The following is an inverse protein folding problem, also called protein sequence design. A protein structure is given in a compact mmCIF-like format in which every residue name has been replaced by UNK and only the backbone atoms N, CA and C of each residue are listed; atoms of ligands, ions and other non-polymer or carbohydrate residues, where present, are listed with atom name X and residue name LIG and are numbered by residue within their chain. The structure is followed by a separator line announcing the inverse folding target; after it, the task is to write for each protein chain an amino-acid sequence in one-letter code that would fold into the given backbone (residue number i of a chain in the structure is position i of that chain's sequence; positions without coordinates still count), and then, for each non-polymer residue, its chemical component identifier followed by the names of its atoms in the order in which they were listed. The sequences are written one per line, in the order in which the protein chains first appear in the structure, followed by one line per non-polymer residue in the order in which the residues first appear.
data_IF_159648584778
#
_entry.id   IF_159648584778
#
_cell.length_a   1.000
_cell.length_b   1.000
_cell.length_c   1.000
_cell.angle_alpha   90.00
_cell.angle_beta   90.00
_cell.angle_gamma   90.00
#
_symmetry.space_group_name_H-M   'P 1'
#
loop_
_entity.id
_entity.type
_entity.pdbx_description
1 polymer ?
#
# COMPACT_ATOMS: atom_id res chain seq x y z
N UNK A 1 -5.51 -25.72 -33.59
CA UNK A 1 -6.54 -25.02 -33.62
C UNK A 1 -6.48 -23.60 -34.56
N UNK A 2 -6.40 -23.87 -36.30
CA UNK A 2 -5.78 -22.58 -36.93
C UNK A 2 -7.07 -21.44 -36.95
N UNK A 3 -6.34 -20.98 -36.10
CA UNK A 3 -7.13 -19.58 -36.22
C UNK A 3 -7.45 -19.10 -37.26
N UNK A 4 -8.76 -19.18 -37.71
CA UNK A 4 -8.96 -18.33 -38.73
C UNK A 4 -9.15 -16.86 -38.65
N UNK A 5 -8.47 -16.11 -40.16
CA UNK A 5 -8.10 -15.04 -40.03
C UNK A 5 -9.46 -13.68 -39.14
N UNK A 6 -8.85 -13.52 -38.23
CA UNK A 6 -9.86 -12.81 -37.36
C UNK A 6 -10.15 -11.48 -38.28
N UNK A 7 -11.55 -11.26 -38.25
CA UNK A 7 -12.07 -10.21 -39.10
C UNK A 7 -12.40 -9.05 -38.03
N UNK A 8 -11.44 -7.76 -38.19
CA UNK A 8 -11.17 -6.73 -37.63
C UNK A 8 -12.55 -5.80 -37.60
N UNK A 9 -13.35 -5.85 -38.15
CA UNK A 9 -14.57 -4.98 -38.24
C UNK A 9 -15.63 -6.11 -37.34
N UNK A 10 -15.75 -7.05 -36.78
CA UNK A 10 -16.67 -7.86 -36.48
C UNK A 10 -15.97 -8.71 -35.70
N UNK A 11 -15.14 -7.84 -34.19
CA UNK A 11 -14.44 -8.22 -33.26
C UNK A 11 -15.96 -9.48 -32.09
N UNK A 12 -15.33 -10.32 -31.43
CA UNK A 12 -16.61 -10.96 -30.55
C UNK A 12 -16.29 -11.06 -29.01
N UNK A 13 -16.77 -11.71 -28.32
CA UNK A 13 -16.63 -12.06 -26.76
C UNK A 13 -15.44 -12.06 -26.48
N UNK A 14 -14.57 -13.28 -27.16
CA UNK A 14 -12.95 -13.80 -26.62
C UNK A 14 -11.95 -12.91 -26.90
N UNK A 15 -12.13 -12.51 -28.66
CA UNK A 15 -11.29 -11.02 -29.45
C UNK A 15 -11.27 -10.02 -27.58
N UNK A 16 -12.44 -9.80 -27.34
CA UNK A 16 -12.13 -8.43 -25.87
C UNK A 16 -11.67 -9.12 -24.99
N UNK A 17 -11.77 -10.16 -24.43
CA UNK A 17 -11.35 -10.58 -23.41
C UNK A 17 -9.50 -10.63 -23.67
N UNK A 18 -8.91 -11.04 -24.91
CA UNK A 18 -7.79 -11.40 -25.35
C UNK A 18 -7.31 -9.98 -25.48
N UNK A 19 -8.18 -8.94 -26.19
CA UNK A 19 -7.74 -7.60 -25.88
C UNK A 19 -7.38 -6.96 -24.31
N UNK A 20 -8.50 -7.49 -23.30
CA UNK A 20 -8.57 -6.85 -21.67
C UNK A 20 -6.83 -7.48 -21.58
N UNK A 21 -6.26 -8.38 -21.52
CA UNK A 21 -5.31 -9.02 -20.83
C UNK A 21 -3.84 -7.90 -21.93
N UNK A 22 -4.37 -7.82 -23.14
CA UNK A 22 -3.14 -7.10 -23.79
C UNK A 22 -3.15 -5.66 -23.32
N UNK A 23 -4.22 -5.18 -22.87
CA UNK A 23 -4.26 -3.46 -22.04
C UNK A 23 -3.84 -3.89 -21.00
N UNK A 24 -3.67 -4.86 -19.94
CA UNK A 24 -3.69 -5.08 -19.05
C UNK A 24 -1.71 -5.17 -18.51
N UNK A 25 -1.20 -5.94 -19.52
CA UNK A 25 0.26 -6.06 -20.09
C UNK A 25 1.06 -4.99 -19.91
N UNK A 26 0.29 -4.26 -21.11
CA UNK A 26 1.07 -2.76 -21.62
C UNK A 26 0.53 -1.66 -20.91
N UNK A 27 -0.43 -1.37 -19.53
CA UNK A 27 -0.27 -1.04 -18.71
C UNK A 27 1.13 -1.09 -17.90
N UNK A 28 1.18 -2.41 -16.85
CA UNK A 28 1.64 -2.46 -16.44
C UNK A 28 3.06 -2.47 -16.74
N UNK A 29 3.64 -2.39 -18.37
CA UNK A 29 4.50 -1.40 -19.19
C UNK A 29 4.66 -0.75 -18.98
N UNK A 30 3.76 0.52 -19.40
CA UNK A 30 4.25 1.77 -19.16
C UNK A 30 3.90 2.67 -18.03
N UNK A 31 3.11 1.80 -16.79
CA UNK A 31 3.01 2.45 -15.60
C UNK A 31 4.86 2.05 -14.32
N UNK A 32 5.30 0.81 -14.41
CA UNK A 32 6.21 0.96 -14.36
C UNK A 32 7.87 1.50 -15.19
N UNK A 33 7.24 1.91 -16.32
CA UNK A 33 8.43 2.36 -17.35
C UNK A 33 9.37 3.28 -16.43
N UNK A 34 8.73 4.51 -15.44
CA UNK A 34 8.90 5.91 -15.58
C UNK A 34 7.91 6.06 -13.84
N UNK A 35 8.69 6.91 -13.25
CA UNK A 35 7.91 7.51 -12.07
C UNK A 35 7.67 8.70 -12.63
N UNK A 36 6.24 8.08 -13.12
CA UNK A 36 5.31 9.45 -13.19
C UNK A 36 4.76 10.23 -12.36
N UNK A 37 4.31 11.59 -12.51
CA UNK A 37 4.35 12.78 -11.13
C UNK A 37 2.94 12.30 -11.14
N UNK A 38 1.60 11.78 -11.67
CA UNK A 38 0.84 11.53 -11.30
C UNK A 38 0.17 9.81 -10.75
N UNK A 39 1.02 8.99 -10.76
CA UNK A 39 1.88 7.86 -10.04
C UNK A 39 2.42 7.68 -9.14
N UNK A 40 2.95 9.00 -8.71
CA UNK A 40 3.96 8.84 -7.57
C UNK A 40 3.34 10.11 -6.74
N UNK A 41 3.02 9.29 -5.19
CA UNK A 41 2.68 9.42 -3.99
C UNK A 41 3.53 9.79 -3.33
N UNK A 42 3.31 11.14 -2.53
CA UNK A 42 3.86 10.75 -0.78
C UNK A 42 3.28 11.19 0.13
N UNK A 43 2.97 10.26 0.80
CA UNK A 43 1.71 10.19 1.82
C UNK A 43 2.77 9.53 3.41
N UNK A 44 2.27 10.44 4.59
CA UNK A 44 2.48 10.02 5.72
C UNK A 44 1.81 8.37 6.25
N UNK A 45 2.88 7.44 6.48
CA UNK A 45 3.05 6.41 7.39
C UNK A 45 3.33 6.34 8.54
N UNK A 46 2.33 5.54 9.48
CA UNK A 46 2.63 4.92 10.54
C UNK A 46 2.99 3.20 10.49
N UNK A 47 4.26 2.75 11.01
CA UNK A 47 4.78 1.49 11.37
C UNK A 47 3.26 0.59 11.83
N UNK A 48 2.33 1.11 12.45
CA UNK A 48 0.82 0.13 13.05
C UNK A 48 0.29 1.23 13.15
N UNK A 49 -1.28 0.58 13.40
CA UNK A 49 -2.72 1.13 13.52
C UNK A 49 -2.24 2.07 14.12
N UNK A 50 -3.77 3.39 14.22
CA UNK A 50 -3.52 3.92 15.39
C UNK A 50 -4.45 3.15 16.29
N UNK A 51 -4.19 3.73 17.62
CA UNK A 51 -4.75 3.48 19.19
C UNK A 51 -6.17 4.24 18.92
N UNK A 52 -7.36 3.55 18.92
CA UNK A 52 -8.95 3.31 19.26
C UNK A 52 -9.52 2.87 20.27
N UNK A 53 -9.82 4.02 21.02
CA UNK A 53 -10.48 3.19 22.16
C UNK A 53 -11.33 2.10 22.22
N UNK A 54 -12.09 2.14 21.23
CA UNK A 54 -13.34 1.42 21.06
C UNK A 54 -13.15 -0.31 20.54
N UNK A 55 -11.31 -0.11 20.43
CA UNK A 55 -11.15 -1.49 19.71
C UNK A 55 -10.78 -2.48 21.02
N UNK A 56 -10.96 -3.76 20.90
CA UNK A 56 -9.94 -4.73 21.77
C UNK A 56 -8.46 -5.19 21.23
N UNK A 57 -7.61 -4.93 21.97
CA UNK A 57 -6.44 -5.55 21.73
C UNK A 57 -6.23 -6.46 22.31
N UNK A 58 -5.44 -7.65 21.67
CA UNK A 58 -4.85 -9.00 22.52
C UNK A 58 -3.36 -8.66 23.06
N UNK A 59 -3.03 -9.28 23.45
CA UNK A 59 -1.29 -9.41 24.46
C UNK A 59 -0.66 -9.24 22.86
N UNK A 60 0.26 -8.23 23.02
CA UNK A 60 1.52 -8.25 22.10
C UNK A 60 0.74 -7.42 20.50
N UNK A 61 -0.18 -7.01 20.48
CA UNK A 61 -0.35 -5.89 19.71
C UNK A 61 0.03 -4.65 19.89
N UNK A 62 0.35 -4.33 18.62
CA UNK A 62 1.45 -2.66 18.67
C UNK A 62 0.28 -1.60 18.35
N UNK A 63 0.13 -1.09 18.66
CA UNK A 63 -0.09 0.70 18.27
C UNK A 63 0.55 1.44 17.92
N UNK A 64 0.11 2.73 17.22
CA UNK A 64 0.32 4.04 17.62
C UNK A 64 -0.39 4.76 18.36
N UNK A 65 0.33 6.01 19.39
CA UNK A 65 -0.31 6.62 20.26
C UNK A 65 -0.29 8.13 19.66
N UNK A 66 -1.32 8.79 19.15
CA UNK A 66 -1.04 10.41 18.79
C UNK A 66 -0.65 11.39 20.08
N UNK A 67 -1.06 10.92 20.86
CA UNK A 67 -0.65 12.20 21.99
C UNK A 67 0.11 12.06 22.87
N UNK A 68 1.54 11.20 22.36
CA UNK A 68 3.05 10.84 22.94
C UNK A 68 3.81 11.16 21.71
N UNK A 69 3.04 10.55 20.57
CA UNK A 69 3.83 10.36 18.99
C UNK A 69 4.92 8.64 19.37
N UNK A 70 4.61 7.87 20.34
CA UNK A 70 4.84 6.82 20.61
C UNK A 70 4.61 5.60 19.72
N UNK A 71 5.07 4.15 19.92
CA UNK A 71 4.57 3.17 19.66
C UNK A 71 4.04 2.34 21.12
N UNK A 72 3.65 1.35 21.28
CA UNK A 72 2.62 0.58 22.08
C UNK A 72 2.51 -0.38 22.20
N UNK A 73 3.19 -1.56 23.20
CA UNK A 73 2.50 -3.23 22.37
C UNK A 73 1.76 -3.56 24.09
N UNK A 74 0.39 -4.00 23.77
CA UNK A 74 -0.51 -4.54 24.77
C UNK A 74 0.29 -5.47 25.70
N UNK A 75 0.49 -5.20 26.91
CA UNK A 75 0.67 -6.41 27.94
C UNK A 75 0.29 -7.51 27.76
N UNK A 76 -0.94 -7.10 27.94
CA UNK A 76 -2.61 -8.36 28.01
C UNK A 76 -3.55 -7.88 27.38
N UNK A 77 -4.61 -8.75 26.71
CA UNK A 77 -5.56 -8.00 26.46
C UNK A 77 -6.37 -6.67 27.21
N UNK A 78 -6.84 -6.06 26.42
CA UNK A 78 -7.31 -4.27 26.81
C UNK A 78 -8.18 -3.81 25.63
N UNK A 79 -9.38 -2.96 26.26
CA UNK A 79 -10.04 -2.05 25.67
C UNK A 79 -10.04 -0.75 26.30
N UNK A 80 -10.05 0.11 26.16
CA UNK A 80 -10.58 1.56 26.87
C UNK A 80 -9.70 1.79 27.14
N UNK A 81 -8.46 1.56 27.98
CA UNK A 81 -7.37 1.68 28.87
C UNK A 81 -5.94 2.28 27.62
N UNK A 82 -5.90 3.51 27.47
CA UNK A 82 -4.80 4.66 27.30
C UNK A 82 -2.98 3.56 27.36
N UNK A 83 -2.56 4.15 26.39
CA UNK A 83 -1.39 3.06 25.76
C UNK A 83 -0.33 4.01 26.82
N UNK A 84 -0.46 4.89 28.09
CA UNK A 84 -0.09 5.37 28.79
C UNK A 84 -0.16 4.85 30.03
N UNK A 85 -0.95 3.60 30.18
CA UNK A 85 -1.33 2.86 31.79
C UNK A 85 -0.72 1.53 31.50
N UNK A 86 0.58 1.45 32.19
CA UNK A 86 1.69 0.63 32.68
C UNK A 86 0.61 -0.70 32.89
N UNK A 87 -0.41 -0.93 33.33
CA UNK A 87 -0.89 -1.88 33.64
C UNK A 87 -1.73 -2.70 32.75
N UNK A 88 -1.14 -2.21 31.23
CA UNK A 88 -2.23 -3.09 30.09
C UNK A 88 -0.79 -2.96 29.43
N UNK A 89 -0.18 -1.88 28.83
CA UNK A 89 1.01 -1.47 27.82
C UNK A 89 1.99 -1.14 28.54
N UNK A 90 3.10 -0.91 27.49
CA UNK A 90 4.50 -1.08 27.22
C UNK A 90 4.76 0.07 26.01
N UNK A 91 5.53 0.84 26.26
CA UNK A 91 6.16 1.27 25.08
C UNK A 91 7.22 0.39 24.27
N UNK A 92 7.22 0.71 22.81
CA UNK A 92 7.56 -0.54 22.11
C UNK A 92 8.63 0.04 21.23
N UNK A 93 9.91 -0.41 21.55
CA UNK A 93 11.31 -0.35 21.76
C UNK A 93 11.77 -1.47 20.57
N UNK A 94 12.41 -0.77 19.64
CA UNK A 94 13.75 -2.12 18.71
C UNK A 94 14.49 -2.52 19.45
N UNK A 95 14.83 -2.24 20.50
CA UNK A 95 15.65 -3.17 21.55
C UNK A 95 15.20 -2.85 23.00
N UNK A 96 15.53 -3.58 23.86
CA UNK A 96 15.22 -3.93 25.12
C UNK A 96 16.82 -4.51 25.72
N UNK A 97 17.10 -4.00 26.83
CA UNK A 97 18.42 -4.58 27.77
C UNK A 97 18.11 -4.34 29.30
N UNK A 98 17.04 -4.82 29.69
CA UNK A 98 16.91 -5.15 31.32
C UNK A 98 17.76 -5.33 31.79
N UNK A 99 17.49 -5.60 33.67
CA UNK A 99 18.49 -6.69 33.83
C UNK A 99 17.61 -7.57 34.22
N UNK A 100 18.67 -8.90 34.78
CA UNK A 100 18.08 -10.17 34.52
C UNK A 100 16.69 -10.42 35.68
N UNK A 101 16.33 -11.16 35.67
CA UNK A 101 15.01 -11.93 36.47
C UNK A 101 15.86 -12.51 37.92
N UNK A 102 14.91 -11.56 39.12
CA UNK A 102 15.37 -12.92 40.43
C UNK A 102 14.08 -12.69 41.14
N UNK A 103 14.39 -14.05 41.43
CA UNK A 103 13.77 -14.60 42.76
C UNK A 103 13.08 -13.65 44.01
N UNK A 104 12.22 -13.44 44.39
CA UNK A 104 11.74 -13.03 46.06
C UNK A 104 12.17 -11.27 45.71
N UNK A 105 12.64 -10.51 44.28
CA UNK A 105 12.45 -8.95 43.87
C UNK A 105 10.92 -8.90 44.36
N UNK A 106 11.00 -7.73 44.49
CA UNK A 106 9.15 -7.01 44.74
C UNK A 106 9.66 -6.06 43.14
N UNK A 107 8.63 -6.48 42.37
CA UNK A 107 8.79 -5.70 41.10
C UNK A 107 7.20 -4.94 41.12
N UNK A 108 7.32 -3.74 40.66
CA UNK A 108 6.62 -2.87 40.64
C UNK A 108 5.95 -2.51 39.29
N UNK A 109 5.11 -2.21 38.63
CA UNK A 109 4.35 -1.76 37.33
C UNK A 109 5.24 -1.09 36.76
N UNK A 110 5.26 -1.85 35.65
CA UNK A 110 6.39 -0.94 34.67
C UNK A 110 7.71 -1.37 34.63
N UNK A 111 8.22 -2.77 35.48
CA UNK A 111 9.46 -2.63 35.76
C UNK A 111 9.60 -4.06 34.43
N UNK A 112 10.69 -3.77 34.04
CA UNK A 112 11.22 -4.94 32.53
C UNK A 112 12.36 -5.77 33.12
N UNK A 113 12.40 -6.97 32.73
CA UNK A 113 12.93 -7.70 33.13
C UNK A 113 13.84 -8.81 32.11
N UNK A 114 14.67 -8.99 31.92
CA UNK A 114 15.45 -10.59 31.12
C UNK A 114 15.22 -11.91 31.39
N UNK A 115 13.86 -12.91 31.12
CA UNK A 115 13.96 -14.15 31.62
C UNK A 115 14.98 -15.05 31.66
N UNK A 116 15.95 -15.46 32.39
CA UNK A 116 17.14 -16.60 31.66
C UNK A 116 16.46 -17.95 31.03
N UNK A 117 15.73 -18.46 31.56
CA UNK A 117 15.09 -19.55 30.88
C UNK A 117 14.83 -19.68 29.49
N UNK A 118 14.30 -17.84 28.81
CA UNK A 118 13.84 -18.31 27.30
C UNK A 118 14.33 -17.44 26.95
N UNK A 119 15.26 -16.35 27.81
CA UNK A 119 16.38 -15.37 27.12
C UNK A 119 14.97 -14.08 26.40
N UNK A 120 13.75 -14.41 26.98
CA UNK A 120 12.67 -13.14 26.23
C UNK A 120 12.92 -12.27 27.51
N UNK A 121 12.19 -10.73 26.70
CA UNK A 121 12.04 -9.40 27.90
C UNK A 121 10.89 -9.69 27.94
N UNK A 122 10.18 -8.93 29.37
CA UNK A 122 9.11 -8.96 30.10
C UNK A 122 9.08 -7.40 30.68
N UNK A 123 7.56 -7.05 30.35
CA UNK A 123 7.69 -6.15 31.57
C UNK A 123 6.32 -6.01 32.19
N UNK A 124 6.27 -6.08 33.92
CA UNK A 124 5.44 -6.69 34.90
C UNK A 124 4.55 -5.41 34.75
N UNK A 125 3.13 -5.99 34.54
CA UNK A 125 1.86 -5.15 34.78
C UNK A 125 0.74 -5.23 36.02
N UNK A 126 1.28 -6.31 36.81
CA UNK A 126 0.77 -6.22 37.90
C UNK A 126 2.02 -6.81 38.93
N UNK A 127 2.20 -5.46 40.15
CA UNK A 127 2.86 -5.51 41.08
C UNK A 127 3.02 -7.02 42.00
N UNK A 128 4.32 -7.39 42.16
CA UNK A 128 4.46 -8.88 43.07
C UNK A 128 5.70 -8.84 43.26
N UNK A 129 5.87 -9.76 44.28
CA UNK A 129 7.15 -10.12 44.70
C UNK A 129 7.36 -11.71 43.88
N UNK A 130 8.17 -11.41 43.00
CA UNK A 130 8.64 -12.84 42.06
C UNK A 130 9.03 -14.03 42.66
N UNK A 131 8.31 -15.23 42.60
CA UNK A 131 8.20 -16.72 42.46
C UNK A 131 9.50 -17.15 41.81
N UNK A 132 9.42 -18.66 41.75
CA UNK A 132 10.26 -19.26 40.81
C UNK A 132 10.09 -19.19 39.54
N UNK A 133 8.95 -18.96 39.48
CA UNK A 133 9.00 -18.91 37.57
C UNK A 133 8.15 -17.57 37.39
N UNK A 134 8.27 -17.18 36.50
CA UNK A 134 7.38 -16.10 35.62
C UNK A 134 5.55 -16.36 35.75
N UNK A 135 4.94 -15.51 36.69
CA UNK A 135 3.63 -15.26 36.71
C UNK A 135 2.66 -15.08 36.05
N UNK A 136 1.80 -14.77 35.77
CA UNK A 136 0.77 -13.85 34.84
C UNK A 136 0.51 -12.45 35.05
N UNK A 137 1.53 -12.14 36.11
CA UNK A 137 1.59 -10.83 36.01
C UNK A 137 2.55 -9.85 35.31
N UNK A 138 2.90 -10.46 34.06
CA UNK A 138 3.99 -10.36 32.95
C UNK A 138 3.34 -10.07 31.27
N UNK A 139 3.71 -9.10 31.18
CA UNK A 139 3.58 -8.98 29.01
C UNK A 139 4.59 -9.27 28.66
N UNK A 140 4.93 -10.02 27.70
CA UNK A 140 6.20 -10.12 26.75
C UNK A 140 6.36 -9.06 26.04
N UNK A 141 8.00 -8.59 26.08
CA UNK A 141 8.17 -7.40 25.34
C UNK A 141 8.95 -8.02 23.56
N UNK A 142 7.74 -7.68 22.72
CA UNK A 142 8.68 -8.09 21.54
C UNK A 142 9.45 -6.96 21.12
N UNK A 143 10.71 -6.90 20.60
CA UNK A 143 11.17 -6.03 19.83
C UNK A 143 10.50 -5.27 18.37
N UNK A 144 10.40 -3.79 18.72
CA UNK A 144 9.50 -3.24 17.68
C UNK A 144 10.35 -3.59 16.49
N UNK A 145 9.64 -4.05 15.21
CA UNK A 145 10.04 -3.96 14.21
C UNK A 145 9.27 -2.81 13.37
N UNK A 146 10.48 -1.99 12.67
CA UNK A 146 9.83 0.05 12.40
C UNK A 146 9.83 -1.22 10.77
N UNK A 147 8.00 -1.17 10.32
CA UNK A 147 8.04 -1.32 8.85
C UNK A 147 6.72 -0.79 9.02
N UNK A 148 6.65 -0.07 7.34
CA UNK A 148 5.34 0.33 6.79
C UNK A 148 5.05 -0.79 6.15
N UNK A 149 4.23 -1.55 6.25
CA UNK A 149 3.21 -2.72 5.33
C UNK A 149 2.97 -1.81 3.89
N UNK A 150 3.24 -3.30 3.07
CA UNK A 150 2.50 -2.80 1.45
C UNK A 150 1.11 -2.68 1.16
N UNK A 151 0.29 -2.99 2.75
CA UNK A 151 -0.95 -2.53 2.33
C UNK A 151 -1.46 -1.87 3.73
N UNK A 152 -2.19 -0.90 3.88
CA UNK A 152 -2.44 -0.86 5.36
C UNK A 152 -3.84 -0.43 5.36
N UNK A 153 -5.20 -0.48 6.23
CA UNK A 153 -6.39 0.00 6.11
C UNK A 153 -6.77 1.68 5.86
N UNK A 154 -7.15 1.56 5.40
CA UNK A 154 -7.69 3.32 4.51
C UNK A 154 -6.69 3.64 4.15
N UNK A 155 -5.48 3.19 3.57
CA UNK A 155 -4.32 4.34 2.64
C UNK A 155 -4.03 3.31 1.81
N UNK A 156 -3.19 4.12 0.97
CA UNK A 156 -3.27 3.53 -0.35
C UNK A 156 -2.56 2.44 -0.57
N UNK A 157 -1.64 1.25 -1.71
CA UNK A 157 -1.56 -0.19 -1.48
C UNK A 157 0.32 0.77 -2.07
N UNK A 158 1.36 0.11 -1.66
CA UNK A 158 2.39 0.57 -1.53
C UNK A 158 2.74 -0.30 -2.65
N UNK A 159 4.03 -0.01 -3.96
CA UNK A 159 4.36 -0.79 -4.84
C UNK A 159 5.54 -0.84 -4.96
N UNK A 160 6.12 0.38 -5.26
CA UNK A 160 7.63 0.45 -5.57
C UNK A 160 8.41 2.26 -4.76
N UNK A 161 9.08 1.44 -3.91
CA UNK A 161 9.08 2.96 -3.50
C UNK A 161 10.22 3.27 -3.69
N UNK A 162 10.39 4.78 -4.01
CA UNK A 162 11.59 5.51 -4.17
C UNK A 162 12.37 6.34 -3.34
N UNK A 163 11.65 6.57 -1.71
CA UNK A 163 12.54 7.22 -1.24
C UNK A 163 11.22 6.61 0.58
N UNK A 164 12.21 7.34 1.22
CA UNK A 164 11.26 7.37 2.48
C UNK A 164 12.40 9.03 2.80
N UNK A 165 11.29 9.62 3.76
CA UNK A 165 11.44 11.27 3.86
C UNK A 165 10.76 10.90 5.69
N UNK A 166 11.44 11.60 6.77
CA UNK A 166 11.08 11.78 7.98
C UNK A 166 10.13 13.13 8.30
N UNK A 167 9.66 13.90 7.03
CA UNK A 167 8.09 14.91 6.95
C UNK A 167 8.25 15.05 5.61
N UNK A 168 7.57 15.99 4.90
CA UNK A 168 6.75 15.73 3.81
C UNK A 168 8.05 16.97 2.66
N UNK A 169 8.67 16.18 2.13
CA UNK A 169 9.81 16.40 1.32
C UNK A 169 8.46 17.83 -0.24
N UNK A 170 7.36 17.35 -0.48
CA UNK A 170 6.78 18.66 -1.39
C UNK A 170 6.52 20.08 -0.34
N UNK A 171 6.05 19.63 1.32
CA UNK A 171 6.01 20.89 1.65
C UNK A 171 7.16 21.92 2.95
N UNK A 172 7.89 20.70 3.28
CA UNK A 172 9.13 21.15 4.00
C UNK A 172 10.18 20.90 3.55
N UNK A 173 11.20 22.15 3.18
CA UNK A 173 12.56 22.16 2.94
C UNK A 173 13.98 21.60 3.54
N UNK A 174 13.63 21.13 4.56
CA UNK A 174 14.42 20.22 5.73
C UNK A 174 13.67 18.89 5.84
N UNK A 175 12.86 18.34 4.74
CA UNK A 175 12.61 16.82 5.10
C UNK A 175 14.32 16.36 4.47
N UNK A 176 14.68 15.13 5.41
CA UNK A 176 15.23 14.29 5.21
C UNK A 176 15.22 13.16 4.45
N UNK A 177 15.95 12.78 4.18
CA UNK A 177 15.90 10.93 3.48
C UNK A 177 16.15 9.92 4.09
N UNK A 178 15.29 9.57 4.76
CA UNK A 178 16.01 7.84 5.68
C UNK A 178 16.10 6.58 4.94
N UNK A 179 17.47 5.92 5.58
CA UNK A 179 17.45 4.84 4.82
C UNK A 179 16.59 3.98 5.60
N UNK A 180 16.29 3.32 4.33
CA UNK A 180 15.33 2.07 4.44
C UNK A 180 15.87 0.99 3.23
N UNK A 181 15.30 -0.27 3.73
CA UNK A 181 15.03 -1.44 2.54
C UNK A 181 13.76 -2.04 2.69
N UNK A 182 13.90 -2.61 1.38
CA UNK A 182 12.32 -3.22 1.17
C UNK A 182 12.52 -4.96 1.43
N UNK A 183 11.26 -5.41 2.34
CA UNK A 183 11.29 -6.60 2.89
C UNK A 183 10.02 -7.54 2.85
N UNK A 184 9.98 -8.68 2.96
CA UNK A 184 8.41 -9.15 3.03
C UNK A 184 7.02 -8.36 3.70
N UNK A 185 7.52 -7.82 4.78
CA UNK A 185 6.71 -7.32 6.17
C UNK A 185 6.16 -5.54 5.48
N UNK A 186 7.36 -5.26 4.35
CA UNK A 186 7.05 -3.94 4.19
C UNK A 186 8.19 -3.05 3.92
N UNK A 187 7.99 -1.64 4.14
CA UNK A 187 9.60 -0.79 3.89
C UNK A 187 10.39 -0.54 5.36
N UNK A 188 11.24 -1.27 5.31
CA UNK A 188 12.11 -0.76 6.78
C UNK A 188 12.73 -0.14 6.48
N UNK A 189 12.75 0.74 8.13
CA UNK A 189 13.04 1.70 8.58
C UNK A 189 13.92 1.89 10.02
N UNK A 190 14.73 1.22 9.61
CA UNK A 190 15.71 1.26 10.83
C UNK A 190 16.11 2.45 11.53
N UNK A 191 16.25 2.63 12.83
CA UNK A 191 16.56 3.56 13.47
C UNK A 191 15.83 5.51 13.10
N UNK A 192 14.65 4.95 12.14
CA UNK A 192 14.06 6.21 11.78
C UNK A 192 13.01 6.38 12.47
N UNK A 193 12.68 7.81 11.94
CA UNK A 193 11.37 8.64 12.92
C UNK A 193 10.35 7.62 13.44
N UNK A 194 9.59 7.98 14.46
CA UNK A 194 8.24 7.26 14.89
C UNK A 194 7.11 7.36 13.55
N UNK A 195 7.21 8.71 12.23
CA UNK A 195 5.62 8.99 11.37
C UNK A 195 7.29 9.00 10.45
N UNK A 196 6.80 8.12 9.04
CA UNK A 196 7.59 8.22 8.08
C UNK A 196 6.69 9.15 7.06
N UNK A 197 6.80 9.45 5.83
CA UNK A 197 6.45 10.09 4.37
C UNK A 197 7.16 9.11 3.56
N UNK A 198 6.54 8.30 3.01
CA UNK A 198 6.88 7.59 2.04
C UNK A 198 6.63 8.13 0.36
N UNK A 199 7.65 7.83 -0.08
CA UNK A 199 7.48 8.36 -1.64
C UNK A 199 7.50 6.97 -1.94
N UNK A 200 6.40 7.23 -3.43
CA UNK A 200 5.97 5.55 -3.72
C UNK A 200 5.27 5.47 -5.10
N UNK A 201 5.52 4.76 -6.02
CA UNK A 201 4.86 4.76 -7.24
C UNK A 201 3.49 3.48 -6.47
N UNK A 202 2.13 4.24 -7.10
CA UNK A 202 0.63 3.51 -6.68
C UNK A 202 0.78 2.19 -7.43
N UNK A 203 0.25 1.43 -6.79
CA UNK A 203 0.32 0.05 -7.53
C UNK A 203 -0.69 0.00 -8.76
N UNK A 204 0.06 -0.65 -9.59
CA UNK A 204 -0.74 -0.74 -10.75
C UNK A 204 -1.93 -1.51 -11.01
N UNK A 205 -3.35 -1.00 -11.34
CA UNK A 205 -4.37 -1.71 -11.20
C UNK A 205 -4.57 -2.98 -12.08
N UNK A 206 -5.28 -3.69 -11.84
CA UNK A 206 -5.92 -4.51 -12.86
C UNK A 206 -6.82 -4.19 -13.60
N UNK A 207 -6.25 -4.39 -15.23
CA UNK A 207 -7.82 -4.18 -16.30
C UNK A 207 -8.62 -5.13 -16.07
N UNK A 208 -7.92 -6.31 -15.51
CA UNK A 208 -8.58 -8.10 -16.07
C UNK A 208 -10.04 -7.75 -15.07
N UNK A 209 -11.20 -8.11 -15.69
CA UNK A 209 -12.78 -7.88 -15.25
C UNK A 209 -13.58 -8.47 -15.65
N UNK A 210 -14.71 -8.67 -14.49
CA UNK A 210 -15.98 -9.65 -15.23
C UNK A 210 -17.16 -8.63 -15.08
N UNK A 211 -18.36 -8.67 -15.48
CA UNK A 211 -19.30 -8.31 -15.58
C UNK A 211 -20.17 -8.26 -13.94
N UNK A 212 -20.04 -6.87 -13.68
CA UNK A 212 -21.30 -6.20 -12.17
C UNK A 212 -22.75 -7.13 -12.08
N UNK A 213 -22.91 -8.30 -11.57
CA UNK A 213 -23.82 -9.16 -11.26
C UNK A 213 -24.20 -9.01 -9.77
N UNK A 214 -25.98 -8.83 -9.74
CA UNK A 214 -26.47 -8.50 -8.29
C UNK A 214 -26.52 -10.24 -7.94
N UNK A 215 -26.55 -10.03 -6.60
CA UNK A 215 -26.36 -11.45 -5.63
C UNK A 215 -24.76 -12.37 -5.82
N UNK A 216 -23.91 -11.79 -6.02
CA UNK A 216 -22.77 -11.86 -6.34
C UNK A 216 -21.99 -11.64 -5.18
N UNK A 217 -20.84 -12.54 -4.43
CA UNK A 217 -19.94 -12.38 -3.21
C UNK A 217 -18.76 -12.18 -4.12
N UNK A 218 -18.91 -10.48 -3.83
CA UNK A 218 -17.04 -9.62 -4.06
C UNK A 218 -16.18 -9.86 -2.94
N UNK A 219 -15.06 -10.28 -3.69
CA UNK A 219 -13.69 -10.06 -2.97
C UNK A 219 -13.45 -9.04 -2.99
N UNK A 220 -12.47 -8.39 -1.62
CA UNK A 220 -11.70 -7.24 -1.68
C UNK A 220 -10.71 -7.38 -3.18
N UNK A 221 -10.49 -6.60 -3.94
CA UNK A 221 -9.63 -6.54 -5.05
C UNK A 221 -10.53 -7.22 -6.53
N UNK A 222 -11.62 -7.69 -6.08
CA UNK A 222 -11.88 -7.96 -7.44
C UNK A 222 -12.47 -7.09 -8.27
N UNK A 223 -12.37 -7.26 -9.63
CA UNK A 223 -12.48 -5.92 -10.93
C UNK A 223 -13.96 -6.46 -11.59
N UNK A 224 -14.62 -5.63 -11.42
CA UNK A 224 -15.82 -5.16 -12.48
C UNK A 224 -16.24 -4.13 -13.12
N UNK A 225 -16.42 -4.59 -14.50
CA UNK A 225 -17.09 -3.30 -15.42
C UNK A 225 -18.83 -3.61 -15.06
N UNK A 226 -18.80 -2.12 -15.15
CA UNK A 226 -20.10 -1.46 -14.60
C UNK A 226 -20.55 -0.57 -16.05
N UNK A 227 -21.61 -0.63 -15.96
CA UNK A 227 -22.18 0.16 -17.06
C UNK A 227 -23.42 1.39 -16.44
N UNK A 228 -23.00 2.36 -16.00
CA UNK A 228 -24.39 2.94 -15.29
C UNK A 228 -25.61 3.92 -16.49
N UNK A 229 -25.09 3.57 -17.70
CA UNK A 229 -25.91 4.44 -18.62
C UNK A 229 -26.35 3.75 -19.85
N UNK A 230 -25.41 2.66 -20.27
CA UNK A 230 -26.00 1.78 -21.46
C UNK A 230 -25.09 2.05 -22.50
N UNK A 231 -24.06 2.47 -22.58
CA UNK A 231 -23.12 2.87 -23.54
C UNK A 231 -21.61 2.72 -23.38
N UNK A 232 -20.95 3.45 -22.40
CA UNK A 232 -19.94 3.05 -22.04
C UNK A 232 -19.85 1.94 -20.66
N UNK A 233 -18.49 1.93 -20.19
CA UNK A 233 -18.63 0.94 -19.11
C UNK A 233 -16.97 1.18 -18.33
N UNK A 234 -17.58 1.59 -17.15
CA UNK A 234 -16.18 2.13 -16.19
C UNK A 234 -16.00 0.89 -15.31
N UNK A 235 -14.50 0.48 -14.65
CA UNK A 235 -14.20 -0.16 -13.94
C UNK A 235 -14.56 -0.23 -12.57
N UNK A 236 -14.18 -0.49 -11.99
CA UNK A 236 -14.63 -0.72 -10.25
C UNK A 236 -14.02 -1.81 -9.64
N UNK A 237 -13.10 -1.52 -8.50
CA UNK A 237 -12.05 -2.54 -7.91
C UNK A 237 -13.08 -2.38 -6.56
N UNK A 238 -13.46 -3.72 -5.47
CA UNK A 238 -13.98 -3.75 -4.71
C UNK A 238 -12.85 -3.55 -3.55
N UNK A 239 -13.48 -2.49 -2.65
CA UNK A 239 -12.74 -2.31 -1.74
C UNK A 239 -13.05 -3.13 0.00
N UNK A 240 -14.01 -3.94 0.12
CA UNK A 240 -13.93 -5.10 0.76
C UNK A 240 -14.90 -6.23 0.20
N UNK A 241 -14.88 -7.28 1.33
CA UNK A 241 -15.64 -8.23 0.47
C UNK A 241 -17.25 -7.78 1.41
N UNK A 242 -18.21 -8.40 0.04
CA UNK A 242 -19.58 -7.95 -0.21
C UNK A 242 -20.47 -9.01 -0.53
N UNK A 243 -21.66 -8.81 -0.58
CA UNK A 243 -22.19 -9.40 -1.65
C UNK A 243 -22.86 -8.06 -2.24
N UNK A 244 -23.06 -8.22 -3.55
CA UNK A 244 -23.26 -6.98 -4.69
C UNK A 244 -25.23 -7.18 -4.56
N UNK A 245 -25.66 -5.85 -4.06
CA UNK A 245 -27.11 -5.72 -4.30
C UNK A 245 -27.06 -4.37 -5.25
N UNK A 246 -28.51 -3.87 -5.66
CA UNK A 246 -28.56 -2.68 -5.80
C UNK A 246 -28.83 -1.07 -4.75
N UNK A 247 -28.17 -1.28 -3.81
CA UNK A 247 -27.85 -0.73 -2.86
C UNK A 247 -26.57 -0.46 -2.49
N UNK A 248 -25.64 -1.13 -3.00
CA UNK A 248 -24.01 -1.02 -3.13
C UNK A 248 -23.80 -1.51 -4.38
N UNK A 249 -24.16 -0.82 -5.38
CA UNK A 249 -23.57 -1.31 -6.77
C UNK A 249 -22.63 -0.45 -7.03
N UNK A 250 -21.67 -0.46 -8.17
CA UNK A 250 -20.78 0.48 -8.95
C UNK A 250 -21.38 1.88 -9.35
N UNK A 251 -21.12 2.82 -8.52
CA UNK A 251 -21.47 3.93 -8.53
C UNK A 251 -20.22 5.53 -8.19
N UNK A 252 -20.18 6.70 -8.95
CA UNK A 252 -18.82 6.91 -8.70
C UNK A 252 -18.06 7.27 -7.22
N UNK A 253 -18.94 7.17 -5.82
CA UNK A 253 -17.94 6.72 -4.80
C UNK A 253 -19.37 5.85 -3.77
N UNK A 254 -18.93 4.88 -4.34
CA UNK A 254 -19.85 3.85 -2.97
C UNK A 254 -18.95 3.43 -1.55
N UNK A 255 -19.05 2.97 -0.67
CA UNK A 255 -18.27 2.18 0.27
C UNK A 255 -17.81 0.83 -0.30
N UNK A 256 -18.29 0.43 -1.06
CA UNK A 256 -17.78 -1.21 -1.49
C UNK A 256 -16.79 -0.63 -2.88
N UNK A 257 -16.87 -0.13 -3.51
CA UNK A 257 -16.19 0.37 -4.76
C UNK A 257 -15.18 0.82 -5.03
N UNK A 258 -14.08 1.29 -5.78
CA UNK A 258 -13.04 2.31 -5.55
C UNK A 258 -13.28 2.42 -7.63
N UNK A 259 -13.37 3.60 -8.30
CA UNK A 259 -12.95 3.64 -9.40
C UNK A 259 -11.77 3.46 -9.75
N UNK A 260 -11.53 2.57 -10.93
CA UNK A 260 -10.19 2.34 -11.34
C UNK A 260 -9.76 3.70 -11.97
N UNK A 261 -8.90 4.85 -12.09
CA UNK A 261 -8.65 5.84 -12.98
C UNK A 261 -7.25 5.88 -13.41
N UNK A 262 -6.93 5.62 -14.60
CA UNK A 262 -5.87 5.38 -15.65
C UNK A 262 -5.22 7.05 -15.90
N UNK A 263 -4.34 7.12 -16.38
CA UNK A 263 -3.62 8.70 -16.69
C UNK A 263 -4.22 8.88 -18.19
N UNK A 264 -4.98 9.61 -17.98
CA UNK A 264 -5.34 10.41 -19.94
C UNK A 264 -4.45 10.03 -20.81
N UNK A 265 -3.33 10.55 -20.26
CA UNK A 265 -1.87 10.33 -21.37
C UNK A 265 -1.46 9.23 -21.83
N UNK A 266 -1.63 8.22 -20.90
CA UNK A 266 -1.67 6.41 -21.42
C UNK A 266 -2.26 5.89 -21.88
N UNK A 267 -3.48 7.19 -22.85
CA UNK A 267 -4.64 6.20 -23.76
C UNK A 267 -3.58 5.53 -25.02
N UNK A 268 -2.99 6.18 -25.61
CA UNK A 268 -2.69 6.32 -26.96
C UNK A 268 -1.71 4.94 -26.63
N UNK A 269 -0.11 4.83 -25.73
CA UNK A 269 0.25 3.31 -25.77
C UNK A 269 -0.71 2.37 -25.52
N UNK A 270 -1.30 2.49 -24.50
CA UNK A 270 -2.12 1.21 -24.22
C UNK A 270 -3.10 1.16 -25.75
N UNK A 271 -3.70 1.58 -26.37
CA UNK A 271 -4.39 1.46 -27.54
C UNK A 271 -3.37 1.11 -28.66
N UNK A 272 -2.24 1.32 -29.34
CA UNK A 272 -1.35 0.89 -29.90
C UNK A 272 -0.71 -0.04 -29.50
N UNK A 273 -0.46 -0.35 -28.35
CA UNK A 273 0.09 -1.36 -27.93
C UNK A 273 -0.51 -2.61 -28.19
N UNK A 274 -1.61 -2.54 -27.40
CA UNK A 274 -3.02 -3.57 -27.71
C UNK A 274 -3.18 -4.18 -29.03
N UNK A 275 -3.38 -3.39 -29.69
CA UNK A 275 -3.69 -3.74 -31.02
C UNK A 275 -2.64 -3.90 -31.91
N UNK A 276 -1.32 -3.49 -31.41
CA UNK A 276 0.02 -4.46 -31.92
C UNK A 276 0.61 -5.59 -31.39
N UNK A 277 -0.30 -6.33 -30.27
CA UNK A 277 -0.13 -7.43 -29.31
C UNK A 277 -1.15 -8.29 -30.04
N UNK A 278 -2.30 -7.97 -30.90
CA UNK A 278 -3.37 -8.36 -31.04
C UNK A 278 -3.00 -8.83 -32.52
N UNK A 279 -2.09 -7.92 -33.82
CA UNK A 279 -2.19 -8.28 -34.82
C UNK A 279 -1.03 -9.35 -35.23
N UNK A 280 -0.24 -9.03 -33.96
CA UNK A 280 1.18 -10.11 -33.92
C UNK A 280 0.21 -11.42 -33.53
N UNK A 281 -0.37 -11.50 -32.49
CA UNK A 281 -1.26 -13.02 -32.33
C UNK A 281 -1.76 -13.48 -33.86
N UNK A 282 -1.92 -12.85 -34.81
CA UNK A 282 -3.25 -13.08 -35.93
C UNK A 282 -1.63 -13.55 -37.05
N UNK A 283 -0.59 -13.05 -36.96
CA UNK A 283 0.54 -12.92 -37.31
C UNK A 283 0.84 -12.25 -38.50
N UNK A 284 0.18 -10.84 -38.02
CA UNK A 284 -0.02 -10.04 -39.41
C UNK A 284 1.48 -8.70 -38.86
N UNK A 285 3.02 -9.45 -38.66
CA UNK A 285 4.16 -8.66 -38.22
C UNK A 285 3.77 -7.16 -38.95
N UNK A 286 3.94 -7.34 -40.06
CA UNK A 286 4.00 -5.65 -40.16
C UNK A 286 3.40 -4.70 -39.86
N UNK A 287 1.87 -5.12 -39.77
CA UNK A 287 1.00 -4.03 -39.44
C UNK A 287 0.88 -3.97 -38.00
N UNK A 288 0.94 -5.04 -36.95
CA UNK A 288 1.69 -5.18 -35.55
C UNK A 288 3.23 -4.34 -35.41
N UNK A 289 4.22 -4.51 -35.92
CA UNK A 289 5.30 -3.08 -36.00
C UNK A 289 5.08 -1.95 -36.11
N UNK A 290 3.92 -1.65 -36.92
CA UNK A 290 3.44 -0.13 -37.20
C UNK A 290 3.00 0.02 -35.83
N UNK A 291 1.75 -0.33 -35.37
CA UNK A 291 1.59 -0.41 -33.89
C UNK A 291 2.43 -0.44 -33.06
N UNK A 292 3.42 -0.94 -33.18
CA UNK A 292 4.01 -0.77 -31.89
C UNK A 292 5.19 0.03 -31.72
N UNK A 293 5.21 0.84 -33.53
CA UNK A 293 5.87 1.99 -33.61
C UNK A 293 5.21 3.35 -33.18
N UNK A 294 3.92 3.26 -33.44
CA UNK A 294 2.64 4.36 -33.36
C UNK A 294 3.13 4.56 -31.02
N UNK A 295 2.82 3.02 -30.76
CA UNK A 295 3.18 3.06 -29.15
C UNK A 295 4.21 4.23 -28.56
N UNK A 296 5.51 2.83 -29.16
CA UNK A 296 6.92 3.88 -29.03
C UNK A 296 6.40 5.36 -29.01
N UNK A 297 6.48 5.77 -30.26
CA UNK A 297 6.11 6.81 -30.58
C UNK A 297 5.35 7.98 -29.43
N UNK A 298 4.12 7.36 -29.19
CA UNK A 298 3.57 7.89 -27.73
C UNK A 298 3.85 8.10 -26.53
N UNK A 299 4.90 6.91 -26.41
CA UNK A 299 5.66 6.66 -24.95
C UNK A 299 7.02 8.15 -24.91
N UNK A 300 7.54 7.83 -25.71
CA UNK A 300 8.16 9.45 -26.26
C UNK A 300 7.88 10.78 -25.93
N UNK A 301 6.97 10.61 -26.72
CA UNK A 301 6.21 12.38 -26.62
C UNK A 301 5.74 12.81 -25.22
N UNK A 302 5.15 11.48 -24.43
CA UNK A 302 4.74 12.15 -23.18
C UNK A 302 6.16 12.29 -22.19
N UNK A 303 7.30 11.32 -22.88
CA UNK A 303 8.66 11.43 -21.82
C UNK A 303 9.08 12.97 -21.69
N UNK A 304 9.12 13.44 -23.22
CA UNK A 304 9.11 15.00 -23.75
C UNK A 304 8.38 16.27 -23.10
N UNK A 305 7.24 15.90 -22.75
CA UNK A 305 6.29 16.70 -22.87
C UNK A 305 6.57 16.77 -21.19
N UNK A 306 6.64 15.74 -20.15
CA UNK A 306 7.57 15.37 -19.17
C UNK A 306 8.40 16.34 -18.67
N UNK A 307 9.53 16.19 -19.41
CA UNK A 307 10.83 16.73 -18.95
C UNK A 307 10.64 18.35 -19.82
N UNK A 308 10.28 18.88 -20.59
CA UNK A 308 9.71 19.86 -20.58
C UNK A 308 9.21 20.92 -19.58
N UNK A 309 8.01 20.38 -19.30
CA UNK A 309 7.32 20.84 -17.79
C UNK A 309 8.19 20.69 -17.04
N UNK A 310 9.29 19.64 -16.73
CA UNK A 310 9.94 19.74 -15.37
C UNK A 310 11.25 20.66 -15.58
N UNK A 311 11.47 21.01 -16.35
CA UNK A 311 12.34 22.51 -16.81
C UNK A 311 11.71 23.37 -16.49
N UNK A 312 10.53 23.63 -16.36
CA UNK A 312 9.76 25.09 -16.05
C UNK A 312 9.59 24.99 -14.59
N UNK A 313 9.50 23.87 -13.89
CA UNK A 313 9.19 23.98 -12.21
C UNK A 313 10.62 24.38 -11.72
N UNK A 314 11.81 24.08 -12.39
CA UNK A 314 13.08 24.81 -11.62
C UNK A 314 12.99 26.26 -12.42
N UNK A 315 12.74 26.87 -11.02
CA UNK A 315 13.11 28.52 -11.40
C UNK A 315 14.63 28.51 -11.98
N UNK A 316 14.24 29.59 -12.75
CA UNK A 316 15.52 30.17 -13.51
C UNK A 316 15.76 31.66 -12.63
N UNK A 317 16.78 31.58 -11.48
CA UNK A 317 16.96 32.95 -10.70
C UNK A 317 17.14 33.66 -11.82
N UNK A 318 16.23 34.36 -12.53
CA UNK A 318 16.77 35.65 -13.65
C UNK A 318 16.88 36.70 -12.16
N UNK A 319 18.17 36.79 -11.57
CA UNK A 319 18.49 38.06 -10.92
C UNK A 319 19.36 39.59 -12.14
N UNK A 320 17.94 40.16 -12.11
CA UNK A 320 17.92 41.45 -12.68
C UNK A 320 18.50 42.27 -11.70
N UNK A 321 19.79 42.90 -12.54
CA UNK A 321 20.44 43.78 -11.87
C UNK A 321 19.65 45.17 -11.73
#
# INVERSE_FOLDING_TARGET
MSYSQRVYSELNTDDAEAISVYLDTRLKLIWEFYPWPDLVRVEKRYYRPLYDAALTYDAGYEVYYPTEEKYYQALKQTQGNAPTALTHWAEAKQTYSPSDWVTGTAYAVGDTVEYPPDGLYYACHTAHTAGANLASNWGQLVEFDKYVAWAQTGENEISDVLNVWNTNPRADIKAKQQNFYQSENGVQVINGPNIVHVEYRQKVPSLLHSAWTSGVDYKTADVVRFDPSGADFDLYKASSDHEASALNKPLESGAAWTLIQLPRDFRSFLAHGAAADLLLADEREQLGGVQNSLGDQALRELLDKLERQEKQTKQLNVITR
#
